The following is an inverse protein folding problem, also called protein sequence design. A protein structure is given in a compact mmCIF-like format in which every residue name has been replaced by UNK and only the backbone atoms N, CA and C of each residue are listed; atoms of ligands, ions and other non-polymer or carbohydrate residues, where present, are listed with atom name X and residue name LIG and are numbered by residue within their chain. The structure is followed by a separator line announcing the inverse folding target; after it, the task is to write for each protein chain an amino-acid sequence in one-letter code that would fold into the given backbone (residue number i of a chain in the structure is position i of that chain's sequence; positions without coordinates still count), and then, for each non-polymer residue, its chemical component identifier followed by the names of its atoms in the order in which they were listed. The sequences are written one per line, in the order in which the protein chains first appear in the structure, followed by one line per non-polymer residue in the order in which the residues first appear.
data_IF_121579163418
#
_entry.id   IF_121579163418
#
_cell.length_a   1.000
_cell.length_b   1.000
_cell.length_c   1.000
_cell.angle_alpha   90.00
_cell.angle_beta   90.00
_cell.angle_gamma   90.00
#
_symmetry.space_group_name_H-M   'P 1'
#
loop_
_entity.id
_entity.type
_entity.pdbx_description
1 polymer ?
#
# COMPACT_ATOMS: atom_id res chain seq x y z
N UNK A 1 39.26 -74.23 -20.97
CA UNK A 1 39.93 -74.80 -20.54
C UNK A 1 41.25 -74.40 -18.42
N UNK A 2 40.18 -75.20 -17.49
CA UNK A 2 41.13 -75.32 -16.51
C UNK A 2 41.09 -74.32 -15.61
N UNK A 3 40.79 -73.79 -14.66
CA UNK A 3 40.89 -73.99 -13.46
C UNK A 3 42.55 -73.90 -12.70
N UNK A 4 42.91 -73.11 -12.16
CA UNK A 4 43.92 -72.92 -11.27
C UNK A 4 43.66 -71.34 -10.07
N UNK A 5 42.54 -71.63 -9.55
CA UNK A 5 42.44 -72.41 -7.81
C UNK A 5 43.63 -71.66 -7.16
N UNK A 6 43.87 -71.74 -5.72
CA UNK A 6 45.16 -71.21 -4.77
C UNK A 6 45.58 -69.90 -4.35
N UNK A 7 45.14 -69.14 -3.45
CA UNK A 7 44.91 -68.62 -2.24
C UNK A 7 46.23 -69.17 -1.64
N UNK A 8 46.84 -68.72 -1.69
CA UNK A 8 48.34 -68.99 -0.98
C UNK A 8 48.62 -68.33 0.70
N UNK A 9 48.49 -68.84 1.84
CA UNK A 9 48.35 -68.37 2.78
C UNK A 9 49.89 -67.61 2.91
N UNK A 10 49.43 -66.11 3.39
CA UNK A 10 50.70 -65.81 4.02
C UNK A 10 50.17 -64.80 5.37
N UNK A 11 50.44 -65.69 6.64
CA UNK A 11 50.30 -65.22 7.92
C UNK A 11 50.94 -64.54 8.16
N UNK A 12 51.00 -63.04 8.30
CA UNK A 12 51.76 -62.50 9.62
C UNK A 12 50.72 -62.02 10.80
N UNK A 13 51.60 -62.52 11.74
CA UNK A 13 50.74 -62.79 13.13
C UNK A 13 50.05 -61.34 13.75
N UNK A 14 49.51 -61.33 14.31
CA UNK A 14 48.72 -60.60 15.48
C UNK A 14 49.86 -59.81 16.39
N UNK A 15 50.49 -58.78 15.66
CA UNK A 15 50.55 -57.63 16.74
C UNK A 15 49.79 -56.19 16.59
N UNK A 16 49.07 -55.74 16.97
CA UNK A 16 48.20 -54.54 17.12
C UNK A 16 49.02 -53.05 16.49
N UNK A 17 47.60 -52.05 16.04
CA UNK A 17 48.26 -51.15 15.89
C UNK A 17 48.70 -51.12 14.36
N UNK A 18 47.88 -50.19 13.48
CA UNK A 18 48.02 -49.23 11.88
C UNK A 18 47.70 -50.61 10.57
N UNK A 19 46.45 -50.92 11.06
CA UNK A 19 45.99 -50.91 8.85
C UNK A 19 44.83 -50.10 9.03
N UNK A 20 44.38 -48.83 9.36
CA UNK A 20 43.60 -48.44 8.49
C UNK A 20 43.97 -47.32 7.26
N UNK A 21 44.83 -47.26 6.86
CA UNK A 21 45.69 -46.21 6.03
C UNK A 21 45.81 -47.11 4.83
N UNK A 22 45.58 -48.43 4.08
CA UNK A 22 45.91 -48.88 2.94
C UNK A 22 44.67 -48.14 2.47
N UNK A 23 44.76 -47.50 1.23
CA UNK A 23 43.96 -46.95 0.39
C UNK A 23 44.47 -47.33 -0.93
N UNK A 24 43.37 -48.33 -1.87
CA UNK A 24 43.95 -49.16 -3.11
C UNK A 24 43.00 -48.22 -4.39
N UNK A 25 43.44 -47.34 -4.35
CA UNK A 25 42.44 -46.94 -5.17
C UNK A 25 43.30 -46.29 -6.42
N UNK A 26 43.02 -46.84 -8.09
CA UNK A 26 44.27 -46.48 -8.61
C UNK A 26 44.72 -44.39 -8.95
N UNK A 27 45.34 -44.56 -9.15
CA UNK A 27 45.43 -43.05 -9.13
C UNK A 27 45.12 -42.64 -10.57
N UNK A 28 43.94 -41.90 -10.87
CA UNK A 28 43.25 -41.36 -12.09
C UNK A 28 44.44 -39.98 -12.31
N UNK A 29 45.44 -40.09 -12.90
CA UNK A 29 46.46 -38.97 -13.35
C UNK A 29 44.95 -37.96 -14.57
N UNK A 30 44.35 -37.46 -13.95
CA UNK A 30 43.46 -36.57 -14.45
C UNK A 30 44.88 -36.07 -15.42
N UNK A 31 44.29 -35.57 -16.76
CA UNK A 31 45.50 -34.82 -17.43
C UNK A 31 44.77 -33.02 -17.09
N UNK A 32 45.95 -32.51 -17.21
CA UNK A 32 45.61 -31.38 -16.61
C UNK A 32 44.64 -30.72 -17.64
N UNK A 33 43.16 -30.23 -16.16
CA UNK A 33 42.15 -29.57 -17.18
C UNK A 33 42.33 -28.85 -17.94
N UNK A 34 41.72 -28.67 -19.14
CA UNK A 34 42.41 -27.78 -20.16
C UNK A 34 41.68 -26.40 -19.95
N UNK A 35 42.83 -24.92 -20.15
CA UNK A 35 42.18 -24.01 -19.66
C UNK A 35 41.03 -23.01 -20.24
N UNK A 36 40.18 -23.04 -19.28
CA UNK A 36 38.89 -22.42 -20.12
C UNK A 36 39.23 -21.37 -20.40
N UNK A 37 38.78 -21.03 -21.61
CA UNK A 37 38.54 -20.09 -23.04
C UNK A 37 38.14 -18.79 -22.32
N UNK A 38 38.72 -17.84 -22.69
CA UNK A 38 38.41 -16.51 -22.24
C UNK A 38 36.84 -16.42 -23.23
N UNK A 39 35.71 -16.01 -22.88
CA UNK A 39 35.06 -15.81 -24.20
C UNK A 39 34.82 -14.47 -24.71
N UNK A 40 34.71 -14.18 -25.45
CA UNK A 40 34.92 -13.14 -26.99
C UNK A 40 34.23 -12.06 -25.91
N UNK A 41 35.44 -10.52 -25.79
CA UNK A 41 34.53 -9.55 -25.50
C UNK A 41 33.03 -9.18 -25.47
N UNK A 42 32.81 -9.05 -27.09
CA UNK A 42 31.59 -9.45 -27.50
C UNK A 42 30.28 -10.04 -27.25
N UNK A 43 31.02 -11.51 -27.06
CA UNK A 43 29.57 -12.11 -26.05
C UNK A 43 28.96 -11.73 -25.19
N UNK A 44 30.35 -11.31 -24.16
CA UNK A 44 30.13 -10.49 -23.10
C UNK A 44 29.06 -9.55 -22.89
N UNK A 45 29.46 -8.67 -23.61
CA UNK A 45 28.58 -7.12 -24.03
C UNK A 45 26.96 -7.58 -24.66
N UNK A 46 27.02 -8.61 -25.12
CA UNK A 46 25.42 -8.66 -25.70
C UNK A 46 25.20 -9.64 -24.57
N UNK A 47 25.58 -10.22 -23.58
CA UNK A 47 24.69 -11.09 -22.37
C UNK A 47 24.51 -9.87 -21.68
N UNK A 48 25.50 -8.88 -21.41
CA UNK A 48 24.83 -8.26 -20.26
C UNK A 48 23.75 -7.21 -20.56
N UNK A 49 23.87 -6.51 -21.79
CA UNK A 49 22.78 -5.82 -23.08
C UNK A 49 21.65 -6.52 -22.39
N UNK A 50 21.45 -7.97 -22.89
CA UNK A 50 20.38 -8.72 -23.01
C UNK A 50 19.93 -8.99 -21.48
N UNK A 51 20.78 -8.88 -20.33
CA UNK A 51 20.25 -8.62 -18.93
C UNK A 51 19.46 -7.12 -18.67
N UNK A 52 20.28 -6.42 -19.09
CA UNK A 52 19.80 -4.80 -18.97
C UNK A 52 18.68 -4.18 -19.44
N UNK A 53 18.09 -5.27 -20.88
CA UNK A 53 17.00 -5.04 -21.24
C UNK A 53 15.85 -6.17 -20.94
N UNK A 54 15.74 -6.80 -20.61
CA UNK A 54 15.06 -7.45 -19.35
C UNK A 54 14.97 -6.70 -18.25
N UNK A 55 15.68 -6.32 -17.57
CA UNK A 55 15.76 -5.12 -16.07
C UNK A 55 14.75 -4.48 -16.56
N UNK A 56 14.70 -3.83 -17.72
CA UNK A 56 14.01 -2.07 -18.38
C UNK A 56 13.05 -2.67 -18.82
N UNK A 57 12.72 -3.85 -19.15
CA UNK A 57 10.83 -3.97 -19.73
C UNK A 57 10.61 -4.65 -17.99
N UNK A 58 10.87 -5.40 -17.33
CA UNK A 58 10.68 -5.53 -15.97
C UNK A 58 9.86 -3.89 -15.44
N UNK A 59 11.11 -3.10 -15.18
CA UNK A 59 11.25 -2.04 -14.56
C UNK A 59 9.73 -1.22 -15.00
N UNK A 60 9.47 -1.58 -16.57
CA UNK A 60 8.81 -0.49 -17.05
C UNK A 60 6.92 -1.49 -17.17
N UNK A 61 7.08 -2.66 -16.59
CA UNK A 61 5.77 -3.20 -16.27
C UNK A 61 5.43 -3.06 -14.66
N UNK A 62 6.33 -3.31 -13.99
CA UNK A 62 6.04 -3.03 -12.70
C UNK A 62 5.82 -0.97 -12.39
N UNK A 63 6.61 -0.40 -12.91
CA UNK A 63 5.78 1.45 -13.01
C UNK A 63 4.39 1.55 -13.44
N UNK A 64 3.99 0.39 -14.42
CA UNK A 64 2.82 0.36 -14.88
C UNK A 64 1.50 0.30 -14.14
N UNK A 65 1.99 -0.74 -13.62
CA UNK A 65 1.08 -1.70 -12.27
C UNK A 65 1.16 -0.38 -11.22
N UNK A 66 2.34 -0.02 -10.94
CA UNK A 66 2.21 0.91 -9.54
C UNK A 66 1.14 1.96 -9.56
N UNK A 67 1.11 2.96 -10.94
CA UNK A 67 -0.09 3.54 -10.63
C UNK A 67 -1.35 3.37 -11.38
N UNK A 68 -1.27 2.19 -11.27
CA UNK A 68 -3.14 1.45 -11.00
C UNK A 68 -3.59 1.61 -9.53
N UNK A 69 -4.27 3.04 -9.23
CA UNK A 69 -5.18 2.81 -8.13
C UNK A 69 -5.94 1.39 -7.46
N UNK A 70 -6.28 1.10 -6.32
CA UNK A 70 -7.09 0.72 -5.57
C UNK A 70 -8.51 0.96 -6.34
N UNK A 71 -9.34 -0.35 -6.90
CA UNK A 71 -10.35 0.09 -6.74
C UNK A 71 -11.34 0.94 -5.83
N UNK A 72 -12.26 1.34 -5.92
CA UNK A 72 -12.97 2.50 -4.53
C UNK A 72 -14.27 1.28 -4.86
N UNK A 73 -14.76 0.18 -3.50
CA UNK A 73 -15.96 -0.22 -3.90
C UNK A 73 -16.88 0.42 -3.80
N UNK A 74 -17.26 1.37 -2.71
CA UNK A 74 -18.30 1.85 -2.26
C UNK A 74 -18.58 3.12 -3.81
N UNK A 75 -17.86 3.08 -4.63
CA UNK A 75 -18.55 3.83 -6.10
C UNK A 75 -18.82 2.81 -6.75
N UNK A 76 -19.00 1.60 -6.50
CA UNK A 76 -19.08 0.68 -7.62
C UNK A 76 -20.67 -0.29 -7.33
N UNK A 77 -21.18 -0.14 -8.03
CA UNK A 77 -22.34 -1.00 -7.88
C UNK A 77 -22.08 -2.39 -7.53
N UNK A 78 -22.61 -3.58 -6.43
CA UNK A 78 -22.19 -5.00 -6.49
C UNK A 78 -22.95 -5.69 -7.59
N UNK A 79 -22.20 -6.49 -8.04
CA UNK A 79 -23.00 -7.31 -9.51
C UNK A 79 -24.26 -8.22 -8.57
N UNK A 80 -23.94 -8.62 -7.41
CA UNK A 80 -25.02 -9.36 -6.77
C UNK A 80 -26.72 -8.51 -6.38
N UNK A 81 -26.15 -7.29 -6.46
CA UNK A 81 -27.96 -5.72 -6.50
C UNK A 81 -28.66 -6.05 -7.88
N UNK A 82 -27.19 -5.76 -9.03
CA UNK A 82 -27.82 -6.14 -10.30
C UNK A 82 -28.76 -7.31 -10.62
N UNK A 83 -28.27 -8.58 -10.48
CA UNK A 83 -28.55 -9.73 -10.69
C UNK A 83 -30.13 -10.20 -10.30
N UNK A 84 -30.22 -9.45 -8.91
CA UNK A 84 -31.32 -9.82 -7.82
C UNK A 84 -32.29 -9.00 -7.80
N UNK A 85 -31.95 -8.05 -8.65
CA UNK A 85 -32.71 -6.60 -8.66
C UNK A 85 -34.52 -7.31 -8.93
N UNK A 86 -35.06 -8.03 -9.69
CA UNK A 86 -36.12 -8.34 -10.05
C UNK A 86 -36.84 -9.18 -8.37
N UNK A 87 -36.11 -9.43 -7.64
CA UNK A 87 -36.70 -9.99 -6.52
C UNK A 87 -36.40 -8.80 -5.21
N UNK A 88 -35.08 -7.97 -5.19
CA UNK A 88 -35.44 -6.89 -4.18
C UNK A 88 -36.01 -5.37 -4.53
N UNK A 89 -36.61 -5.48 -5.50
CA UNK A 89 -37.47 -4.23 -6.00
C UNK A 89 -38.55 -3.67 -5.50
N UNK A 90 -38.45 -2.72 -4.54
CA UNK A 90 -39.92 -2.21 -4.02
C UNK A 90 -40.63 -1.71 -4.98
N UNK A 91 -41.66 -2.60 -4.87
CA UNK A 91 -42.72 -1.62 -6.17
C UNK A 91 -43.44 -0.32 -4.99
N UNK A 92 -43.06 0.71 -5.53
CA UNK A 92 -43.69 2.11 -4.48
C UNK A 92 -44.67 2.50 -4.93
N UNK A 93 -46.00 2.88 -4.46
CA UNK A 93 -47.38 3.15 -4.86
C UNK A 93 -46.83 4.96 -5.37
N UNK A 94 -47.86 5.33 -6.34
CA UNK A 94 -47.51 6.73 -6.47
C UNK A 94 -48.19 7.87 -6.29
N UNK A 95 -46.96 8.77 -6.13
CA UNK A 95 -47.58 9.72 -5.11
C UNK A 95 -48.69 10.46 -5.34
N UNK A 96 -49.53 11.17 -4.43
CA UNK A 96 -50.31 11.87 -4.71
C UNK A 96 -50.23 12.98 -4.85
N UNK A 97 -50.90 14.01 -5.79
CA UNK A 97 -50.81 15.57 -6.26
C UNK A 97 -50.00 16.43 -4.90
N UNK A 98 -50.96 16.39 -3.68
CA UNK A 98 -50.97 17.06 -2.61
C UNK A 98 -49.68 16.68 -1.89
N UNK A 99 -49.14 15.48 -2.23
CA UNK A 99 -47.45 15.14 -1.22
C UNK A 99 -46.62 15.61 -2.35
N UNK A 100 -47.00 15.79 -3.80
CA UNK A 100 -45.92 16.39 -4.53
C UNK A 100 -45.48 18.08 -4.09
N UNK A 101 -46.85 18.32 -4.46
CA UNK A 101 -46.50 19.86 -3.97
C UNK A 101 -46.49 20.28 -2.45
N UNK A 102 -45.99 19.42 -1.38
CA UNK A 102 -46.08 19.35 -0.11
C UNK A 102 -44.23 19.75 0.11
N UNK A 103 -43.79 18.45 -0.79
CA UNK A 103 -41.87 17.84 -0.90
C UNK A 103 -41.85 19.17 -1.65
N UNK A 104 -42.69 19.44 -2.81
CA UNK A 104 -42.19 20.96 -3.89
C UNK A 104 -41.56 22.45 -2.54
N UNK A 105 -42.48 22.56 -2.17
CA UNK A 105 -42.61 23.70 -1.31
C UNK A 105 -42.12 23.18 0.35
N UNK A 106 -41.34 22.07 0.26
CA UNK A 106 -40.00 21.81 1.89
C UNK A 106 -39.12 22.14 1.21
N UNK A 107 -38.74 21.34 -0.27
CA UNK A 107 -37.64 21.62 -0.96
C UNK A 107 -37.09 23.31 -1.10
N UNK A 108 -38.34 24.23 -1.49
CA UNK A 108 -38.23 25.64 -1.88
C UNK A 108 -37.70 25.84 -0.61
N UNK A 109 -38.70 25.83 0.33
CA UNK A 109 -37.99 26.42 2.13
C UNK A 109 -36.54 26.23 2.46
N UNK A 110 -36.55 24.57 2.08
CA UNK A 110 -34.72 24.26 2.86
C UNK A 110 -33.57 24.86 1.59
N UNK A 111 -33.82 25.05 0.49
CA UNK A 111 -33.16 25.76 -0.63
C UNK A 111 -32.92 27.45 -0.18
N UNK A 112 -34.06 28.19 0.57
CA UNK A 112 -33.80 29.31 1.11
C UNK A 112 -33.07 28.99 2.12
N UNK A 113 -32.91 28.04 3.05
CA UNK A 113 -32.60 27.82 4.69
C UNK A 113 -31.17 28.09 4.07
N UNK A 114 -30.76 27.08 3.39
CA UNK A 114 -29.37 26.61 3.10
C UNK A 114 -28.59 28.17 2.64
N UNK A 115 -29.16 28.56 1.57
CA UNK A 115 -28.49 29.60 1.10
C UNK A 115 -28.28 30.69 2.22
N UNK A 116 -29.36 31.31 2.84
CA UNK A 116 -29.00 32.01 4.35
C UNK A 116 -27.89 31.69 5.07
N UNK A 117 -27.99 30.61 5.51
CA UNK A 117 -26.77 29.74 6.05
C UNK A 117 -25.54 30.01 5.62
N UNK A 118 -25.71 29.70 4.23
CA UNK A 118 -24.26 29.90 3.60
C UNK A 118 -23.51 31.12 3.09
N UNK A 119 -24.69 32.19 3.36
CA UNK A 119 -24.31 33.73 3.55
C UNK A 119 -23.71 34.50 4.25
N UNK A 120 -25.03 33.69 5.67
CA UNK A 120 -24.15 34.04 6.91
C UNK A 120 -23.24 33.65 7.08
N UNK A 121 -22.41 32.33 7.19
CA UNK A 121 -21.20 31.88 6.73
C UNK A 121 -20.08 32.71 6.26
N UNK A 122 -20.66 32.88 4.95
CA UNK A 122 -18.87 34.22 4.13
C UNK A 122 -19.28 35.39 4.87
N UNK A 123 -20.55 36.29 5.25
CA UNK A 123 -20.23 37.09 5.95
C UNK A 123 -19.11 36.90 6.93
N UNK A 124 -19.40 36.18 7.70
CA UNK A 124 -18.30 35.34 9.24
C UNK A 124 -16.72 35.78 8.52
N UNK A 125 -16.45 34.66 7.46
CA UNK A 125 -15.20 34.52 6.87
C UNK A 125 -14.77 35.66 6.28
N UNK A 126 -15.65 36.65 5.58
CA UNK A 126 -15.28 38.44 5.33
C UNK A 126 -14.98 38.78 6.59
N UNK A 127 -15.69 38.90 7.61
CA UNK A 127 -15.33 39.75 8.24
C UNK A 127 -14.07 39.45 8.87
N UNK A 128 -13.62 38.01 9.59
CA UNK A 128 -12.43 36.95 10.06
C UNK A 128 -11.75 37.97 9.21
N UNK A 129 -11.44 37.45 8.26
CA UNK A 129 -10.25 37.90 6.74
C UNK A 129 -10.25 39.64 7.06
N UNK A 130 -10.81 40.51 7.10
CA UNK A 130 -11.00 41.90 7.04
C UNK A 130 -10.26 42.42 8.26
N UNK A 131 -10.70 41.48 9.29
CA UNK A 131 -9.98 41.84 10.84
C UNK A 131 -8.55 41.00 10.75
N UNK A 132 -7.93 40.17 10.36
CA UNK A 132 -7.11 39.98 10.24
C UNK A 132 -5.98 40.91 9.44
N UNK A 133 -6.09 41.18 8.41
CA UNK A 133 -5.78 41.50 7.58
C UNK A 133 -5.38 43.47 8.12
N UNK A 134 -6.57 43.77 8.69
CA UNK A 134 -6.33 44.89 9.38
C UNK A 134 -4.98 45.35 10.46
N UNK A 135 -5.14 43.69 11.46
CA UNK A 135 -4.48 43.63 12.27
C UNK A 135 -3.44 43.34 12.15
N UNK A 136 -2.95 42.78 10.93
CA UNK A 136 -1.76 43.25 9.89
C UNK A 136 -1.04 43.99 9.58
N UNK A 137 -2.24 45.59 8.95
CA UNK A 137 -1.25 46.28 8.75
C UNK A 137 -1.21 47.18 10.16
N UNK A 138 -1.24 47.36 10.79
CA UNK A 138 -1.69 47.91 12.23
C UNK A 138 -0.47 47.57 12.69
N UNK A 139 -0.31 46.32 12.74
CA UNK A 139 1.45 45.77 13.29
C UNK A 139 2.44 46.14 12.76
N UNK A 140 2.34 45.95 10.93
CA UNK A 140 3.00 46.31 10.49
C UNK A 140 3.46 47.61 10.56
N UNK A 141 2.72 48.98 10.96
CA UNK A 141 3.03 49.92 10.97
C UNK A 141 3.75 50.38 12.49
N UNK A 142 3.09 49.24 13.35
CA UNK A 142 4.66 49.30 14.76
C UNK A 142 5.46 48.83 14.73
N UNK A 143 5.73 47.44 13.78
CA UNK A 143 6.95 46.79 14.14
C UNK A 143 6.74 45.79 12.43
N UNK A 144 8.25 46.12 12.05
CA UNK A 144 8.24 45.21 10.82
C UNK A 144 8.55 44.18 10.82
N UNK A 145 9.56 44.38 11.80
CA UNK A 145 10.51 42.76 12.37
C UNK A 145 9.17 41.89 12.87
N UNK A 146 8.26 42.09 13.76
CA UNK A 146 6.97 40.96 14.00
C UNK A 146 6.07 40.85 12.75
N UNK A 147 5.77 41.57 11.95
CA UNK A 147 4.99 41.13 11.06
C UNK A 147 5.76 40.24 9.89
N UNK A 148 6.64 40.20 9.54
CA UNK A 148 7.55 39.43 9.12
C UNK A 148 7.68 37.94 9.37
N UNK A 149 7.78 37.57 10.92
CA UNK A 149 7.58 36.69 11.71
C UNK A 149 6.26 36.14 11.69
N UNK A 150 5.27 37.04 11.74
CA UNK A 150 3.75 36.53 11.51
C UNK A 150 3.54 35.67 10.67
N UNK A 151 4.03 36.48 9.05
CA UNK A 151 3.58 35.75 8.04
C UNK A 151 4.06 34.73 7.53
N UNK A 152 5.17 34.35 8.49
CA UNK A 152 5.62 32.90 8.07
C UNK A 152 4.91 31.63 8.57
N UNK A 153 4.59 30.55 7.95
CA UNK A 153 4.25 29.82 7.94
C UNK A 153 4.36 28.87 8.95
N UNK A 154 3.56 28.36 10.09
CA UNK A 154 4.05 27.45 10.82
C UNK A 154 3.65 25.68 10.84
N UNK A 155 5.01 25.42 10.59
CA UNK A 155 5.19 24.22 9.96
C UNK A 155 4.43 22.93 10.86
N UNK A 156 4.66 23.25 12.17
CA UNK A 156 4.62 22.68 13.54
C UNK A 156 2.60 22.59 13.31
N UNK A 157 1.57 23.48 12.35
CA UNK A 157 0.28 22.21 12.57
C UNK A 157 0.30 21.53 11.71
N UNK A 158 1.31 21.02 10.84
CA UNK A 158 0.79 19.88 9.99
C UNK A 158 1.75 18.61 10.59
N UNK A 159 0.91 17.61 10.79
CA UNK A 159 -0.13 17.23 10.65
C UNK A 159 -1.18 17.45 11.98
N UNK A 160 -2.99 18.61 11.11
CA UNK A 160 -3.65 18.09 11.92
C UNK A 160 -4.68 17.24 11.83
N UNK A 161 -5.08 16.96 13.17
CA UNK A 161 -5.83 15.74 13.48
C UNK A 161 -7.27 16.14 14.45
N UNK A 162 -8.44 16.17 13.94
CA UNK A 162 -9.47 17.33 14.47
C UNK A 162 -11.18 15.62 14.15
N UNK A 163 -11.37 15.27 15.20
CA UNK A 163 -12.85 14.27 15.50
C UNK A 163 -13.56 15.07 15.34
N UNK A 164 -14.99 15.09 14.85
CA UNK A 164 -15.85 15.70 14.39
C UNK A 164 -16.83 15.25 15.98
N UNK A 165 -17.71 15.94 16.31
CA UNK A 165 -18.97 16.09 17.00
C UNK A 165 -19.39 15.22 17.34
N UNK A 166 -19.68 14.02 18.47
CA UNK A 166 -20.68 12.60 18.59
C UNK A 166 -21.73 13.31 19.18
N UNK A 167 -23.01 12.65 18.90
CA UNK A 167 -24.11 12.88 18.88
C UNK A 167 -24.15 12.86 20.26
N UNK A 168 -23.63 11.68 21.22
CA UNK A 168 -23.64 11.48 22.49
C UNK A 168 -22.71 11.85 23.28
N UNK A 169 -21.72 12.63 24.40
CA UNK A 169 -21.03 12.73 24.72
C UNK A 169 -20.59 11.40 25.83
N UNK A 170 -19.08 10.84 25.49
CA UNK A 170 -18.72 9.90 26.39
C UNK A 170 -19.36 9.53 27.90
N UNK A 171 -19.45 8.43 28.37
CA UNK A 171 -20.11 8.07 29.54
C UNK A 171 -18.75 7.97 30.41
N UNK A 172 -18.64 8.60 31.44
CA UNK A 172 -17.18 8.31 32.34
C UNK A 172 -17.65 6.94 32.80
N UNK A 173 -16.00 6.42 32.60
CA UNK A 173 -15.77 4.83 33.71
C UNK A 173 -16.66 3.42 32.34
N UNK A 174 -17.13 3.75 31.40
CA UNK A 174 -18.04 3.10 30.92
C UNK A 174 -17.22 1.86 30.23
N UNK A 175 -17.43 0.33 31.02
CA UNK A 175 -16.72 -0.89 30.55
C UNK A 175 -17.13 -0.93 29.17
N UNK A 176 -16.34 -1.67 27.90
CA UNK A 176 -16.98 -1.59 26.77
C UNK A 176 -16.89 -3.21 26.92
N UNK A 177 -17.79 -4.19 26.27
CA UNK A 177 -17.73 -5.44 26.62
C UNK A 177 -16.90 -5.80 25.69
N UNK A 178 -16.35 -7.17 26.27
CA UNK A 178 -14.62 -7.64 25.36
C UNK A 178 -15.28 -7.98 24.24
N UNK A 179 -14.14 -7.58 23.17
CA UNK A 179 -14.26 -8.58 21.68
C UNK A 179 -12.75 -8.42 20.57
N UNK A 180 -13.16 -9.34 20.06
CA UNK A 180 -12.35 -9.49 18.88
C UNK A 180 -12.44 -8.73 17.60
N UNK A 181 -11.08 -7.37 17.13
CA UNK A 181 -11.00 -6.85 16.18
C UNK A 181 -10.59 -7.61 15.19
N UNK A 182 -11.23 -8.05 13.80
CA UNK A 182 -10.79 -8.99 12.62
C UNK A 182 -10.99 -8.01 11.80
N UNK A 183 -9.12 -7.46 11.11
CA UNK A 183 -9.27 -7.01 10.06
C UNK A 183 -9.68 -7.46 8.86
N UNK A 184 -10.70 -7.36 8.01
CA UNK A 184 -11.11 -7.63 6.84
C UNK A 184 -11.18 -6.66 5.83
N UNK A 185 -10.18 -6.42 4.96
CA UNK A 185 -9.62 -5.73 4.37
C UNK A 185 -9.37 -6.73 2.93
N UNK A 186 -9.91 -6.13 1.67
CA UNK A 186 -9.33 -7.12 0.37
C UNK A 186 -8.06 -6.61 -0.04
N UNK A 187 -7.34 -7.62 -0.36
CA UNK A 187 -5.95 -7.33 -0.57
C UNK A 187 -6.07 -7.53 -2.10
N UNK A 188 -5.07 -6.55 -2.87
CA UNK A 188 -5.61 -5.97 -4.00
C UNK A 188 -3.83 -6.16 -5.11
N UNK A 189 -3.58 -7.07 -5.06
CA UNK A 189 -2.30 -7.36 -6.08
C UNK A 189 -2.02 -7.23 -7.10
#
# INVERSE_FOLDING_TARGET
MSLVSVLSRLTLQSSGVASRFLHTTPVLCAEPLKKKKKLDPQIIKQREDRKKKKIEKQIRRLEKNARQLKPVEELEVPLELIDNKAQRERKLTPLGAAQLEQRALLKKQWAHYKHEEKVADFQIIDRLVQSQNKALEELRLESEELYQAAIQVDLKLLPVYVKGPVATPPIKDYVSPDGDYIHQAMKWE
#
